data_IF_831720841388
#
_entry.id   IF_831720841388
#
_cell.length_a   1.000
_cell.length_b   1.000
_cell.length_c   1.000
_cell.angle_alpha   90.00
_cell.angle_beta   90.00
_cell.angle_gamma   90.00
#
_symmetry.space_group_name_H-M   'P 1'
#
loop_
_entity.id
_entity.type
_entity.pdbx_description
1 polymer ?
#
# COMPACT_ATOMS: atom_id res chain seq x y z
N UNK A 1 -23.79 61.34 -16.71
CA UNK A 1 -22.46 60.79 -15.81
C UNK A 1 -23.05 59.54 -15.18
N UNK A 2 -22.62 58.67 -15.47
CA UNK A 2 -22.59 57.52 -15.18
C UNK A 2 -21.58 56.44 -14.36
N UNK A 3 -21.68 56.21 -13.56
CA UNK A 3 -20.70 55.94 -12.68
C UNK A 3 -20.09 54.26 -12.91
N UNK A 4 -18.69 54.48 -12.93
CA UNK A 4 -17.42 53.49 -13.41
C UNK A 4 -17.04 52.60 -12.14
N UNK A 5 -17.75 52.06 -11.19
CA UNK A 5 -17.29 51.93 -9.79
C UNK A 5 -17.46 50.51 -10.01
N UNK A 6 -18.48 49.24 -10.07
CA UNK A 6 -18.69 48.10 -10.01
C UNK A 6 -17.90 46.79 -10.57
N UNK A 7 -17.06 46.89 -11.16
CA UNK A 7 -16.12 46.31 -12.35
C UNK A 7 -14.85 45.77 -11.10
N UNK A 8 -14.31 46.25 -10.06
CA UNK A 8 -13.57 45.72 -9.55
C UNK A 8 -13.59 45.27 -7.97
N UNK A 9 -14.83 45.22 -7.81
CA UNK A 9 -15.06 44.31 -7.00
C UNK A 9 -15.65 42.24 -7.20
N UNK A 10 -15.81 42.85 -8.63
CA UNK A 10 -16.43 41.24 -9.06
C UNK A 10 -15.11 40.51 -9.40
N UNK A 11 -13.71 41.49 -9.90
CA UNK A 11 -12.67 41.16 -10.73
C UNK A 11 -11.78 40.45 -8.96
N UNK A 12 -12.04 40.93 -8.20
CA UNK A 12 -11.15 40.49 -6.84
C UNK A 12 -11.98 39.07 -5.86
N UNK A 13 -13.44 39.15 -6.31
CA UNK A 13 -13.72 38.12 -6.22
C UNK A 13 -13.92 36.67 -6.65
N UNK A 14 -13.54 37.38 -8.62
CA UNK A 14 -13.16 36.18 -8.86
C UNK A 14 -11.89 35.11 -8.73
N UNK A 15 -10.32 35.95 -8.87
CA UNK A 15 -9.53 36.18 -8.50
C UNK A 15 -9.53 35.13 -7.50
N UNK A 16 -10.06 35.46 -6.18
CA UNK A 16 -10.05 34.80 -4.51
C UNK A 16 -10.74 33.27 -4.80
N UNK A 17 -12.11 33.46 -5.71
CA UNK A 17 -12.43 32.21 -6.14
C UNK A 17 -11.32 30.95 -7.28
N UNK A 18 -10.80 31.66 -7.80
CA UNK A 18 -9.90 30.95 -8.62
C UNK A 18 -8.49 30.73 -8.12
N UNK A 19 -7.86 31.26 -6.85
CA UNK A 19 -6.89 30.87 -5.75
C UNK A 19 -7.36 30.06 -4.96
N UNK A 20 -8.48 29.72 -4.73
CA UNK A 20 -8.87 28.79 -3.85
C UNK A 20 -9.53 27.55 -5.13
N UNK A 21 -9.56 27.86 -6.18
CA UNK A 21 -9.95 26.66 -6.88
C UNK A 21 -8.31 26.00 -7.02
N UNK A 22 -7.14 26.32 -6.88
CA UNK A 22 -5.88 26.43 -7.26
C UNK A 22 -5.43 25.42 -6.07
N UNK A 23 -6.07 25.65 -4.97
CA UNK A 23 -5.72 24.92 -3.36
C UNK A 23 -6.01 23.27 -3.49
N UNK A 24 -6.68 22.90 -4.45
CA UNK A 24 -7.40 21.14 -4.68
C UNK A 24 -6.93 20.59 -5.78
N UNK A 25 -5.54 20.95 -6.34
CA UNK A 25 -5.09 20.25 -7.07
C UNK A 25 -4.48 19.06 -6.86
N UNK A 26 -3.74 18.87 -7.67
CA UNK A 26 -2.54 17.47 -7.00
C UNK A 26 -1.84 18.00 -6.32
N UNK A 27 -1.40 17.27 -5.21
CA UNK A 27 0.07 17.37 -4.23
C UNK A 27 0.81 18.06 -5.34
N UNK A 28 1.59 19.40 -5.14
CA UNK A 28 3.23 19.51 -5.69
C UNK A 28 4.21 18.60 -4.46
N UNK A 29 5.16 19.07 -4.75
CA UNK A 29 6.66 18.32 -3.92
C UNK A 29 6.34 18.65 -2.45
N UNK A 30 6.09 20.14 -2.09
CA UNK A 30 6.22 20.84 -0.75
C UNK A 30 4.90 20.46 -0.55
N UNK A 31 3.94 19.83 -0.99
CA UNK A 31 2.38 19.38 -0.30
C UNK A 31 2.52 18.12 0.20
N UNK A 32 3.24 17.40 -0.88
CA UNK A 32 3.54 15.73 -0.84
C UNK A 32 4.48 15.51 0.75
N UNK A 33 5.54 16.02 0.81
CA UNK A 33 6.35 16.75 1.84
C UNK A 33 5.51 16.60 2.86
N UNK A 34 5.14 17.79 3.05
CA UNK A 34 4.24 18.43 4.36
C UNK A 34 3.41 16.76 4.97
N UNK A 35 2.42 16.26 3.74
CA UNK A 35 1.12 15.76 4.21
C UNK A 35 1.71 14.09 4.63
N UNK A 36 3.18 13.95 3.91
CA UNK A 36 3.69 12.67 3.98
C UNK A 36 4.32 12.64 5.26
N UNK A 37 5.03 13.63 5.93
CA UNK A 37 5.42 13.72 7.14
C UNK A 37 4.25 13.63 8.17
N UNK A 38 3.16 14.18 8.06
CA UNK A 38 2.21 13.92 8.85
C UNK A 38 1.40 12.80 8.66
N UNK A 39 1.17 12.08 7.89
CA UNK A 39 1.25 10.38 7.88
C UNK A 39 2.17 9.72 8.59
N UNK A 40 3.56 9.82 8.48
CA UNK A 40 4.38 8.97 8.97
C UNK A 40 4.35 9.19 10.73
N UNK A 41 4.19 10.43 10.94
CA UNK A 41 4.02 10.94 12.58
C UNK A 41 2.64 10.36 12.69
N UNK A 42 1.31 9.92 12.37
CA UNK A 42 0.47 9.53 12.59
C UNK A 42 0.22 7.92 12.60
N UNK A 43 1.19 7.73 11.72
CA UNK A 43 1.54 6.05 11.69
C UNK A 43 2.19 5.33 13.35
N UNK A 44 3.27 6.32 13.25
CA UNK A 44 4.09 5.61 14.59
C UNK A 44 3.45 6.02 15.73
N UNK A 45 2.61 7.36 15.94
CA UNK A 45 1.52 7.51 17.10
C UNK A 45 0.59 6.17 17.29
N UNK A 46 -0.11 6.11 16.42
CA UNK A 46 -0.83 4.72 16.06
C UNK A 46 -0.36 3.35 16.82
N UNK A 47 0.84 3.07 16.35
CA UNK A 47 1.63 2.06 16.42
C UNK A 47 2.31 2.01 18.06
N UNK A 48 2.42 3.70 19.05
CA UNK A 48 2.93 3.66 20.02
C UNK A 48 1.35 3.28 20.70
N UNK A 49 0.40 3.48 20.27
CA UNK A 49 -0.73 3.68 21.06
C UNK A 49 -1.56 2.34 21.06
N UNK A 50 -1.33 1.25 19.84
CA UNK A 50 -1.88 0.18 19.71
C UNK A 50 -2.53 -0.91 20.87
N UNK A 51 -1.07 -1.15 22.10
CA UNK A 51 -1.53 -1.85 23.19
C UNK A 51 -2.59 -1.38 23.89
N UNK A 52 -2.94 -0.05 23.87
CA UNK A 52 -3.93 0.70 24.67
C UNK A 52 -5.29 0.40 24.34
N UNK A 53 -5.47 -0.08 23.15
CA UNK A 53 -6.50 0.53 22.49
C UNK A 53 -7.23 -0.30 22.69
N UNK A 54 -8.98 -1.06 22.02
CA UNK A 54 -9.52 -2.34 22.10
C UNK A 54 -8.89 -2.98 21.11
N UNK A 55 -8.82 -4.66 21.04
CA UNK A 55 -7.78 -5.17 19.73
C UNK A 55 -9.19 -4.86 19.02
N UNK A 56 -10.37 -5.40 18.86
CA UNK A 56 -11.52 -5.20 17.64
C UNK A 56 -12.69 -4.17 18.40
N UNK A 57 -13.24 -3.05 17.64
CA UNK A 57 -14.36 -2.72 17.50
C UNK A 57 -15.09 -2.86 16.26
N UNK A 58 -16.54 -4.26 16.46
CA UNK A 58 -17.10 -4.47 15.57
C UNK A 58 -18.42 -3.45 15.31
N UNK A 59 -18.57 -2.71 14.14
CA UNK A 59 -19.40 -1.86 14.27
C UNK A 59 -20.68 -2.28 13.42
N UNK A 60 -22.05 -2.13 13.53
CA UNK A 60 -22.96 -3.21 12.74
C UNK A 60 -22.80 -2.69 11.30
N UNK A 61 -22.82 -4.04 10.40
CA UNK A 61 -22.74 -3.97 9.23
C UNK A 61 -23.55 -2.46 8.19
N UNK A 62 -22.70 -1.76 7.46
CA UNK A 62 -23.49 -0.30 7.12
C UNK A 62 -23.17 0.78 8.19
N UNK A 63 -22.34 1.02 8.91
CA UNK A 63 -22.41 1.60 9.95
C UNK A 63 -21.54 2.66 9.39
N UNK A 64 -20.17 2.39 9.18
CA UNK A 64 -18.80 2.51 8.27
C UNK A 64 -19.54 3.94 7.14
N UNK A 65 -20.03 2.56 6.17
CA UNK A 65 -20.58 2.77 4.80
C UNK A 65 -21.11 4.74 5.17
N UNK A 66 -22.43 4.67 5.75
CA UNK A 66 -23.51 5.45 6.58
C UNK A 66 -22.45 6.89 6.51
N UNK A 67 -21.41 6.89 6.85
CA UNK A 67 -20.57 7.91 7.63
C UNK A 67 -19.88 8.66 6.00
N UNK A 68 -19.68 7.76 5.00
CA UNK A 68 -19.47 8.05 3.64
C UNK A 68 -20.24 8.40 2.47
N UNK A 69 -20.14 9.95 2.24
CA UNK A 69 -20.61 10.59 0.92
C UNK A 69 -21.43 9.31 0.01
N UNK A 70 -22.77 9.56 -0.42
CA UNK A 70 -23.78 8.74 -0.82
C UNK A 70 -22.79 9.36 -2.34
N UNK A 71 -22.51 9.81 -3.17
CA UNK A 71 -21.80 9.87 -4.33
C UNK A 71 -20.63 10.91 -4.49
N UNK A 72 -19.50 10.04 -5.37
CA UNK A 72 -18.11 10.58 -5.34
C UNK A 72 -18.11 12.27 -5.41
N UNK A 73 -17.26 12.78 -4.79
CA UNK A 73 -16.95 14.29 -4.41
C UNK A 73 -16.84 15.06 -6.03
N UNK A 74 -17.29 15.84 -6.64
CA UNK A 74 -17.19 16.71 -7.83
C UNK A 74 -16.06 17.24 -7.70
N UNK A 75 -15.35 17.80 -6.58
CA UNK A 75 -14.37 18.96 -6.17
C UNK A 75 -13.37 17.91 -5.54
N UNK A 76 -11.92 18.01 -5.71
CA UNK A 76 -10.99 17.69 -4.74
C UNK A 76 -10.68 18.10 -3.48
N UNK A 77 -10.87 17.30 -2.39
CA UNK A 77 -10.50 17.66 -0.95
C UNK A 77 -9.17 18.13 -0.61
N UNK A 78 -8.78 18.80 0.60
CA UNK A 78 -7.59 18.97 0.95
C UNK A 78 -7.27 17.51 1.36
N UNK A 79 -5.65 17.52 1.52
CA UNK A 79 -5.00 16.01 1.37
C UNK A 79 -5.33 15.81 3.49
N UNK A 80 -4.99 16.93 4.27
CA UNK A 80 -5.49 17.05 5.39
C UNK A 80 -6.85 16.59 5.98
N UNK A 81 -7.45 16.81 4.97
CA UNK A 81 -9.01 16.23 5.78
C UNK A 81 -8.86 15.09 5.37
N UNK A 82 -8.88 14.68 4.01
CA UNK A 82 -8.79 13.19 3.59
C UNK A 82 -7.97 12.20 4.83
N UNK A 83 -6.66 12.91 5.24
CA UNK A 83 -6.26 12.24 6.21
C UNK A 83 -7.18 11.80 7.41
N UNK A 84 -7.25 13.37 7.91
CA UNK A 84 -8.48 13.44 9.09
C UNK A 84 -8.98 11.89 9.17
N UNK A 85 -9.80 11.51 7.91
CA UNK A 85 -11.03 10.42 7.64
C UNK A 85 -10.23 9.47 8.52
N UNK A 86 -9.25 8.98 8.31
CA UNK A 86 -8.46 8.28 9.36
C UNK A 86 -8.55 8.07 10.48
N UNK A 87 -8.86 8.69 11.03
CA UNK A 87 -9.58 8.93 12.63
C UNK A 87 -11.32 9.00 12.64
N UNK A 88 -11.45 10.01 12.28
CA UNK A 88 -13.02 9.78 11.73
C UNK A 88 -13.72 8.43 11.35
N UNK A 89 -13.33 8.06 10.57
CA UNK A 89 -14.07 6.74 9.63
C UNK A 89 -13.41 5.65 10.20
N UNK A 90 -12.34 5.59 9.23
CA UNK A 90 -11.40 4.21 9.22
C UNK A 90 -11.16 3.98 10.48
N UNK A 91 -10.59 4.20 11.29
CA UNK A 91 -10.20 3.59 12.91
C UNK A 91 -11.68 3.25 13.33
N UNK A 92 -12.99 3.53 13.02
CA UNK A 92 -14.01 2.92 13.70
C UNK A 92 -14.04 1.96 13.45
N UNK A 93 -13.92 1.13 12.53
CA UNK A 93 -14.02 -0.30 12.02
C UNK A 93 -12.79 -1.30 11.05
N UNK A 94 -11.75 -0.93 12.20
CA UNK A 94 -10.13 -1.58 11.98
C UNK A 94 -10.51 -2.62 13.57
N UNK A 95 -10.43 -3.63 13.34
CA UNK A 95 -9.86 -4.79 14.10
C UNK A 95 -8.20 -4.48 14.00
N UNK A 96 -7.51 -4.20 15.63
CA UNK A 96 -6.08 -3.93 14.99
C UNK A 96 -5.14 -5.01 14.98
N UNK A 97 -4.94 -5.69 13.93
CA UNK A 97 -4.09 -6.86 13.65
C UNK A 97 -2.52 -6.69 14.32
N UNK A 98 -2.62 -5.67 14.53
CA UNK A 98 -1.05 -5.84 15.27
C UNK A 98 -0.56 -5.63 16.78
N UNK A 99 -1.88 -5.34 17.71
CA UNK A 99 -2.65 -5.40 18.38
C UNK A 99 -1.65 -6.63 19.13
N UNK A 100 -1.13 -6.51 20.89
CA UNK A 100 -0.52 -7.70 21.38
C UNK A 100 -1.52 -8.40 21.76
N UNK A 101 -2.58 -8.47 21.81
CA UNK A 101 -4.04 -9.46 22.01
C UNK A 101 -5.03 -9.48 21.11
N UNK A 102 -4.10 -9.80 20.04
CA UNK A 102 -4.59 -10.05 18.80
C UNK A 102 -4.07 -11.57 18.72
N UNK A 103 -5.39 -12.50 19.10
CA UNK A 103 -4.41 -13.96 18.56
C UNK A 103 -5.18 -14.93 17.74
N UNK A 104 -5.67 -13.75 16.60
CA UNK A 104 -6.36 -14.90 15.42
C UNK A 104 -5.45 -14.90 14.38
N UNK A 105 -5.64 -15.42 13.33
CA UNK A 105 -5.58 -15.44 11.91
C UNK A 105 -3.29 -15.88 12.22
N UNK A 106 -3.09 -15.41 11.05
CA UNK A 106 -1.90 -15.25 10.75
C UNK A 106 -1.93 -14.00 10.35
N UNK A 107 -1.31 -12.71 11.08
CA UNK A 107 -1.15 -11.49 10.43
C UNK A 107 0.00 -10.96 10.00
N UNK A 108 0.05 -10.77 8.77
CA UNK A 108 1.30 -10.54 8.36
C UNK A 108 1.99 -9.31 9.09
N UNK A 109 3.39 -8.83 9.25
CA UNK A 109 4.46 -8.96 10.09
C UNK A 109 4.24 -6.90 9.30
N UNK A 110 4.30 -6.43 10.14
CA UNK A 110 4.80 -4.76 9.92
C UNK A 110 6.00 -4.12 10.65
N UNK A 111 7.04 -3.76 10.56
CA UNK A 111 7.89 -2.93 10.91
C UNK A 111 8.05 -1.63 10.57
N UNK A 112 8.98 -0.53 10.85
CA UNK A 112 8.58 0.96 10.22
C UNK A 112 9.25 0.53 9.06
N UNK A 113 10.30 -0.26 9.29
CA UNK A 113 11.42 -0.26 7.89
C UNK A 113 10.71 -1.05 6.77
N UNK A 114 9.77 -1.84 6.75
CA UNK A 114 8.66 -2.33 5.73
C UNK A 114 7.79 -1.17 5.40
N UNK A 115 7.65 -0.51 6.35
CA UNK A 115 6.71 0.49 5.77
C UNK A 115 7.15 1.59 4.65
N UNK A 116 8.14 1.69 5.22
CA UNK A 116 9.37 2.64 4.56
C UNK A 116 9.84 2.10 2.92
N UNK A 117 9.77 0.85 3.31
CA UNK A 117 10.10 0.23 2.02
C UNK A 117 8.73 0.46 1.12
N UNK A 118 7.50 0.08 1.89
CA UNK A 118 6.72 -0.16 0.60
C UNK A 118 6.19 1.84 -0.38
N UNK A 119 6.88 2.69 0.92
CA UNK A 119 6.47 4.13 0.62
C UNK A 119 7.84 4.21 -0.57
N UNK A 120 8.82 3.98 -0.44
CA UNK A 120 9.99 4.38 -1.30
C UNK A 120 9.58 3.59 -2.70
N UNK A 121 8.71 1.75 -2.83
CA UNK A 121 8.18 1.04 -4.14
C UNK A 121 7.30 1.92 -4.65
N UNK A 122 6.33 2.47 -3.92
CA UNK A 122 5.18 3.74 -4.62
C UNK A 122 5.66 4.65 -5.22
N UNK A 123 6.40 5.31 -4.39
CA UNK A 123 7.06 6.32 -5.07
C UNK A 123 8.16 5.90 -6.36
N UNK A 124 8.86 5.00 -5.94
CA UNK A 124 9.17 4.79 -7.59
C UNK A 124 8.54 4.19 -8.53
N UNK A 125 7.76 3.70 -8.04
CA UNK A 125 6.74 3.35 -9.72
C UNK A 125 6.94 2.17 -10.47
N UNK A 126 8.29 1.78 -10.12
CA UNK A 126 8.99 0.20 -10.77
C UNK A 126 7.63 -0.83 -11.13
N UNK A 127 8.09 -1.38 -12.31
CA UNK A 127 7.43 -2.53 -12.61
C UNK A 127 8.61 -4.00 -12.08
N UNK A 128 8.20 -4.85 -11.37
CA UNK A 128 9.40 -5.77 -11.24
C UNK A 128 9.10 -7.54 -11.82
N UNK A 129 7.76 -7.14 -12.73
CA UNK A 129 7.64 -8.48 -13.18
C UNK A 129 8.28 -9.16 -14.12
N UNK A 130 9.35 -8.89 -14.47
CA UNK A 130 10.13 -9.11 -15.77
C UNK A 130 11.75 -8.17 -15.53
N UNK A 131 13.32 -9.45 -15.41
CA UNK A 131 14.84 -8.43 -15.45
C UNK A 131 13.97 -6.81 -16.41
N UNK A 132 13.60 -6.85 -18.05
CA UNK A 132 13.84 -5.66 -18.41
C UNK A 132 12.99 -4.89 -18.83
N UNK A 133 12.16 -4.76 -17.34
CA UNK A 133 11.21 -3.88 -17.01
C UNK A 133 11.89 -3.05 -15.44
N UNK A 134 12.47 -4.46 -14.82
CA UNK A 134 13.48 -3.75 -13.90
C UNK A 134 14.50 -4.67 -13.20
N UNK A 135 15.33 -4.19 -13.88
CA UNK A 135 16.65 -5.51 -13.52
C UNK A 135 16.99 -5.13 -11.81
N UNK A 136 17.28 -4.11 -11.46
CA UNK A 136 16.92 -3.99 -9.90
C UNK A 136 16.31 -4.46 -9.14
N UNK A 137 14.86 -4.88 -9.10
CA UNK A 137 13.65 -5.82 -8.60
C UNK A 137 13.85 -7.24 -8.60
N UNK A 138 14.22 -7.50 -9.61
CA UNK A 138 14.76 -8.87 -10.41
C UNK A 138 15.92 -9.30 -9.03
N UNK A 139 16.95 -8.73 -9.30
CA UNK A 139 18.44 -8.69 -8.79
C UNK A 139 18.16 -8.63 -7.31
N UNK A 140 17.69 -7.70 -6.46
CA UNK A 140 17.30 -7.58 -5.39
C UNK A 140 16.41 -9.03 -4.74
N UNK A 141 15.75 -8.91 -5.71
CA UNK A 141 14.73 -10.29 -5.38
C UNK A 141 15.48 -11.54 -5.28
N UNK A 142 16.32 -12.41 -6.67
CA UNK A 142 17.26 -13.04 -6.43
C UNK A 142 17.97 -13.20 -5.25
N UNK A 143 18.62 -11.65 -4.98
CA UNK A 143 20.19 -12.17 -3.96
C UNK A 143 19.09 -12.18 -2.20
N UNK A 144 18.06 -11.40 -2.13
CA UNK A 144 17.48 -11.66 -0.79
C UNK A 144 16.83 -13.23 -0.62
N UNK A 145 16.69 -13.87 -1.66
CA UNK A 145 16.36 -14.98 -1.58
C UNK A 145 17.32 -16.23 -1.44
N UNK A 146 18.45 -15.90 -1.92
CA UNK A 146 20.03 -16.63 -1.65
C UNK A 146 20.57 -15.93 -0.29
N UNK A 147 19.98 -14.88 0.41
CA UNK A 147 20.06 -14.85 1.94
C UNK A 147 19.24 -15.63 2.64
N UNK A 148 18.03 -16.19 2.23
CA UNK A 148 17.25 -16.79 2.80
C UNK A 148 16.97 -18.07 2.74
N UNK A 149 17.89 -18.73 1.97
CA UNK A 149 18.13 -20.05 2.17
C UNK A 149 19.53 -20.10 3.19
N UNK A 150 20.33 -19.69 3.13
CA UNK A 150 21.14 -19.53 3.99
C UNK A 150 21.21 -19.37 5.85
N UNK A 151 20.05 -18.56 5.74
CA UNK A 151 19.37 -18.38 7.07
C UNK A 151 18.55 -19.40 7.47
N UNK A 152 17.94 -19.68 6.75
CA UNK A 152 16.84 -21.33 6.90
C UNK A 152 17.47 -22.39 7.42
N UNK A 153 19.16 -22.37 6.65
CA UNK A 153 19.76 -23.80 6.55
C UNK A 153 19.40 -24.38 5.46
N UNK A 154 18.92 -24.18 4.60
CA UNK A 154 17.94 -24.98 3.29
C UNK A 154 19.41 -25.27 2.54
N UNK A 155 19.78 -26.64 1.95
CA UNK A 155 20.76 -26.78 0.94
C UNK A 155 20.82 -25.95 -0.54
N UNK A 156 22.58 -25.69 -0.95
CA UNK A 156 22.52 -25.13 -1.95
C UNK A 156 21.92 -25.39 -2.94
N UNK A 157 21.32 -26.30 -3.31
CA UNK A 157 20.50 -26.84 -4.60
C UNK A 157 19.71 -25.59 -4.59
N UNK A 158 18.65 -24.71 -3.72
CA UNK A 158 18.11 -23.81 -3.87
C UNK A 158 18.67 -22.01 -3.92
N UNK A 159 20.11 -22.31 -4.00
CA UNK A 159 20.75 -21.16 -4.17
C UNK A 159 19.99 -20.70 -6.06
N UNK A 160 20.49 -19.51 -6.28
CA UNK A 160 20.30 -18.96 -7.79
C UNK A 160 21.57 -19.48 -8.55
N UNK A 161 22.25 -19.57 -7.80
CA UNK A 161 23.48 -20.31 -8.72
C UNK A 161 23.52 -21.44 -8.85
N UNK A 162 22.58 -22.31 -8.47
CA UNK A 162 22.41 -23.77 -9.09
C UNK A 162 20.90 -24.04 -10.16
N UNK A 163 20.51 -24.94 -10.26
CA UNK A 163 19.55 -25.70 -10.88
C UNK A 163 17.83 -25.20 -10.10
N UNK A 164 18.05 -24.81 -9.12
CA UNK A 164 17.35 -23.99 -8.02
C UNK A 164 17.09 -22.74 -8.35
N UNK A 165 16.35 -22.17 -7.27
CA UNK A 165 16.26 -20.62 -7.15
C UNK A 165 14.50 -20.34 -6.33
N UNK A 166 14.63 -19.15 -5.81
CA UNK A 166 13.02 -18.82 -4.90
C UNK A 166 12.68 -18.03 -6.19
N UNK A 167 11.08 -17.48 -5.96
CA UNK A 167 10.55 -16.56 -6.39
C UNK A 167 9.44 -15.82 -5.18
N UNK A 168 9.29 -14.68 -5.02
CA UNK A 168 7.95 -13.99 -4.46
C UNK A 168 6.45 -13.60 -5.30
N UNK A 169 5.90 -14.77 -4.30
CA UNK A 169 4.47 -14.91 -4.88
C UNK A 169 4.02 -13.74 -3.92
N UNK A 170 2.25 -13.24 -4.46
CA UNK A 170 1.90 -12.31 -4.19
C UNK A 170 0.66 -13.00 -2.77
N UNK A 171 0.46 -14.16 -2.58
CA UNK A 171 -0.14 -14.86 -1.50
C UNK A 171 0.31 -15.97 -0.95
N UNK A 172 0.46 -16.63 -0.27
CA UNK A 172 0.40 -17.95 -0.17
C UNK A 172 -0.32 -19.15 -0.84
N UNK A 173 -1.30 -18.80 -1.15
CA UNK A 173 -2.28 -19.55 -2.44
C UNK A 173 -1.62 -19.74 -3.28
N UNK A 174 -0.96 -19.06 -4.21
CA UNK A 174 -0.24 -18.83 -5.41
C UNK A 174 0.86 -19.38 -4.96
N UNK A 175 1.66 -19.12 -4.35
CA UNK A 175 2.94 -19.84 -3.86
C UNK A 175 2.60 -21.10 -3.64
N UNK A 176 1.45 -21.56 -3.32
CA UNK A 176 1.42 -22.86 -2.92
C UNK A 176 0.87 -23.89 -4.34
N UNK A 177 0.45 -22.95 -5.25
CA UNK A 177 0.04 -23.42 -6.74
C UNK A 177 1.09 -23.38 -7.35
N UNK A 178 1.84 -22.30 -7.35
CA UNK A 178 3.42 -22.41 -8.23
C UNK A 178 4.39 -23.77 -8.52
N UNK A 179 4.66 -24.15 -6.71
CA UNK A 179 5.21 -25.02 -6.20
C UNK A 179 4.47 -26.39 -6.27
N UNK A 180 2.86 -26.74 -6.64
CA UNK A 180 2.55 -27.54 -7.15
C UNK A 180 2.52 -28.06 -8.39
N UNK A 181 2.17 -26.85 -9.30
CA UNK A 181 2.75 -26.66 -11.07
C UNK A 181 4.27 -27.57 -11.18
N UNK A 182 5.09 -26.59 -10.08
CA UNK A 182 6.18 -27.09 -10.66
C UNK A 182 6.52 -28.68 -10.26
N UNK A 183 6.24 -29.10 -9.26
CA UNK A 183 6.12 -30.41 -8.71
C UNK A 183 5.78 -31.29 -9.97
N UNK A 184 4.39 -31.11 -10.29
CA UNK A 184 4.00 -31.88 -11.52
C UNK A 184 4.80 -31.82 -12.03
N UNK A 185 4.90 -30.55 -12.80
CA UNK A 185 5.56 -30.77 -14.03
C UNK A 185 7.06 -31.44 -13.88
N UNK A 186 7.78 -31.66 -12.78
CA UNK A 186 9.08 -32.28 -12.83
C UNK A 186 8.82 -33.57 -12.72
N UNK A 187 7.82 -33.85 -12.03
CA UNK A 187 7.58 -35.94 -12.41
C UNK A 187 6.91 -36.25 -13.30
N UNK A 188 6.15 -34.93 -14.05
CA UNK A 188 5.98 -35.73 -15.40
C UNK A 188 7.06 -35.53 -16.41
N UNK A 189 7.96 -35.01 -16.04
CA UNK A 189 9.00 -34.49 -16.77
C UNK A 189 8.57 -33.85 -18.15
N UNK A 190 7.67 -32.55 -17.68
CA UNK A 190 7.14 -31.78 -18.45
C UNK A 190 6.55 -32.04 -19.67
N UNK A 191 5.56 -33.17 -19.43
CA UNK A 191 4.79 -34.26 -20.01
C UNK A 191 2.85 -33.68 -20.09
N UNK A 192 3.50 -32.83 -18.69
CA UNK A 192 1.36 -32.83 -18.56
C UNK A 192 0.26 -32.43 -19.68
N UNK A 193 1.36 -31.34 -20.08
CA UNK A 193 0.66 -31.26 -21.61
C UNK A 193 0.34 -31.64 -22.67
N UNK A 194 0.85 -32.65 -23.12
CA UNK A 194 0.35 -34.13 -24.11
C UNK A 194 0.06 -35.24 -23.33
N UNK A 195 -0.27 -35.36 -22.32
CA UNK A 195 -0.74 -36.34 -21.38
C UNK A 195 -1.66 -36.64 -20.76
N UNK A 196 -1.91 -35.21 -20.31
CA UNK A 196 -2.53 -34.86 -18.70
C UNK A 196 -2.34 -35.24 -17.54
N UNK A 197 -2.49 -35.89 -16.81
CA UNK A 197 -2.36 -35.86 -15.20
C UNK A 197 -3.01 -37.73 -15.15
#
# INVERSE_FOLDING_TARGET
MTTRSDNRSDLRSDQRADQRADQHGPLDADGFRREGHALVDWIADYRESIGRRQVAHLPTPGAIRAQLPSRAPERGEPMHEILADLDRVVMQGIVHWQHPGWLAYFPANSSYESILGELASAGLGVQGMLWSTSPACTELETHVLDWLVHALGLPDRFLSTSAGGGVLQDTASSAALVALVAARERATSFASDARGL
#
